data_IF_479481055295
#
_entry.id   IF_479481055295
#
_cell.length_a   1.000
_cell.length_b   1.000
_cell.length_c   1.000
_cell.angle_alpha   90.00
_cell.angle_beta   90.00
_cell.angle_gamma   90.00
#
_symmetry.space_group_name_H-M   'P 1'
#
loop_
_entity.id
_entity.type
_entity.pdbx_description
1 polymer ?
#
# COMPACT_ATOMS: atom_id res chain seq x y z
N UNK A 1 9.44 -20.73 5.86
CA UNK A 1 8.06 -20.81 5.53
C UNK A 1 8.27 -21.72 4.37
N UNK A 2 7.09 -22.80 3.83
CA UNK A 2 7.31 -23.62 3.09
C UNK A 2 7.04 -22.94 1.74
N UNK A 3 7.71 -22.66 0.62
CA UNK A 3 7.99 -22.38 -0.89
C UNK A 3 6.43 -23.28 -1.28
N UNK A 4 5.62 -22.28 -2.09
CA UNK A 4 4.49 -22.75 -2.46
C UNK A 4 4.65 -23.06 -3.86
N UNK A 5 4.56 -23.82 -4.76
CA UNK A 5 4.13 -24.27 -6.08
C UNK A 5 3.33 -23.15 -6.58
N UNK A 6 3.47 -23.47 -8.04
CA UNK A 6 2.41 -22.96 -9.07
C UNK A 6 1.34 -23.64 -9.21
N UNK A 7 0.54 -23.24 -9.09
CA UNK A 7 -0.96 -24.06 -8.80
C UNK A 7 -1.69 -24.77 -7.92
N UNK A 8 -0.67 -24.26 -6.58
CA UNK A 8 -1.21 -24.26 -5.71
C UNK A 8 -2.17 -23.77 -5.34
N UNK A 9 -2.61 -24.25 -4.29
CA UNK A 9 -3.61 -22.94 -3.54
C UNK A 9 -2.99 -22.54 -2.27
N UNK A 10 -2.70 -21.05 -2.30
CA UNK A 10 -2.39 -20.67 -1.13
C UNK A 10 -3.73 -20.14 -0.05
N UNK A 11 -3.44 -20.26 1.28
CA UNK A 11 -4.50 -19.74 1.49
C UNK A 11 -3.88 -18.37 2.43
N UNK A 12 -4.97 -17.40 2.55
CA UNK A 12 -4.61 -15.56 2.89
C UNK A 12 -5.86 -15.87 4.39
N UNK A 13 -4.75 -15.80 5.27
CA UNK A 13 -4.87 -15.25 6.68
C UNK A 13 -6.14 -13.93 6.89
N UNK A 14 -7.56 -14.25 6.98
CA UNK A 14 -8.45 -13.10 7.56
C UNK A 14 -8.14 -12.39 8.56
N UNK A 15 -8.90 -11.14 9.25
CA UNK A 15 -8.81 -10.59 10.42
C UNK A 15 -7.41 -9.73 9.94
N UNK A 16 -7.07 -9.42 9.03
CA UNK A 16 -5.93 -8.73 8.75
C UNK A 16 -4.69 -9.52 8.98
N UNK A 17 -4.75 -10.43 9.49
CA UNK A 17 -3.58 -11.22 10.08
C UNK A 17 -2.35 -11.29 8.74
N UNK A 18 -1.21 -10.88 8.76
CA UNK A 18 0.32 -11.13 8.13
C UNK A 18 0.07 -12.70 7.66
N UNK A 19 -0.20 -12.47 5.96
CA UNK A 19 -0.06 -13.64 5.12
C UNK A 19 1.45 -13.34 3.94
N UNK A 20 2.70 -14.18 4.69
CA UNK A 20 3.75 -14.35 4.09
C UNK A 20 4.06 -15.40 3.05
N UNK A 21 3.95 -15.42 1.98
CA UNK A 21 3.99 -16.50 1.07
C UNK A 21 5.13 -16.63 -0.26
N UNK A 22 6.49 -17.29 0.24
CA UNK A 22 7.14 -17.24 -0.91
C UNK A 22 6.95 -18.56 -2.21
N UNK A 23 7.22 -18.37 -3.44
CA UNK A 23 7.13 -19.12 -4.30
C UNK A 23 8.20 -19.68 -4.74
N UNK A 24 8.62 -20.67 -5.50
CA UNK A 24 9.79 -21.66 -5.32
C UNK A 24 10.80 -21.03 -6.58
N UNK A 25 10.23 -20.03 -7.33
CA UNK A 25 10.65 -19.06 -8.33
C UNK A 25 11.49 -17.95 -7.70
N UNK A 26 10.92 -17.44 -6.43
CA UNK A 26 11.53 -16.40 -5.98
C UNK A 26 9.91 -15.17 -6.01
N UNK A 27 8.91 -15.33 -6.79
CA UNK A 27 8.26 -14.48 -6.16
C UNK A 27 7.55 -14.37 -4.83
N UNK A 28 7.52 -13.10 -3.79
CA UNK A 28 6.84 -12.97 -2.41
C UNK A 28 5.52 -12.11 -2.95
N UNK A 29 4.87 -12.66 -1.29
CA UNK A 29 3.60 -12.04 -1.92
C UNK A 29 3.26 -11.85 -0.20
N UNK A 30 3.10 -10.62 0.37
CA UNK A 30 2.54 -10.21 1.45
C UNK A 30 1.48 -9.29 1.54
N UNK A 31 0.68 -9.64 2.05
CA UNK A 31 -0.48 -10.02 2.60
C UNK A 31 -1.25 -9.67 3.23
N UNK A 32 -2.56 -8.78 3.21
CA UNK A 32 -3.73 -8.34 4.24
C UNK A 32 -5.54 -9.02 3.98
N UNK A 33 -5.94 -9.53 4.44
CA UNK A 33 -7.64 -9.73 4.22
C UNK A 33 -8.31 -9.37 5.24
N UNK A 34 -9.24 -8.51 5.14
CA UNK A 34 -10.19 -8.76 6.25
C UNK A 34 -10.86 -10.36 6.69
N UNK A 35 -11.12 -11.16 5.48
CA UNK A 35 -12.11 -12.27 5.44
C UNK A 35 -10.78 -13.18 5.12
N UNK A 36 -10.55 -14.75 5.53
CA UNK A 36 -10.02 -15.41 4.80
C UNK A 36 -10.05 -16.42 3.68
N UNK A 37 -9.17 -15.62 2.82
CA UNK A 37 -9.65 -16.66 1.59
C UNK A 37 -8.37 -17.59 0.92
N UNK A 38 -9.12 -17.70 0.15
CA UNK A 38 -7.42 -18.63 -0.72
C UNK A 38 -7.06 -17.89 -2.55
N UNK A 39 -5.96 -17.91 -2.62
CA UNK A 39 -5.22 -18.22 -3.84
C UNK A 39 -4.46 -19.02 -4.50
N UNK A 40 -4.52 -18.74 -5.68
CA UNK A 40 -3.57 -19.61 -6.97
C UNK A 40 -2.55 -18.94 -7.87
N UNK A 41 -1.09 -18.76 -7.81
CA UNK A 41 -0.64 -18.38 -8.89
C UNK A 41 -0.19 -19.51 -10.25
N UNK A 42 -0.38 -19.25 -11.02
CA UNK A 42 -0.13 -19.47 -12.61
C UNK A 42 1.05 -19.10 -13.11
N UNK A 43 1.66 -19.99 -14.07
CA UNK A 43 2.67 -19.02 -15.09
C UNK A 43 2.09 -18.84 -16.25
N UNK A 44 2.28 -17.32 -16.72
CA UNK A 44 1.91 -17.44 -18.59
C UNK A 44 3.00 -17.02 -18.74
N UNK A 45 3.58 -18.51 -19.78
CA UNK A 45 5.03 -18.26 -20.75
C UNK A 45 4.75 -17.79 -21.98
N UNK A 46 3.59 -16.77 -22.42
CA UNK A 46 3.32 -16.16 -23.80
C UNK A 46 2.91 -14.90 -23.23
N UNK A 47 3.61 -14.19 -22.19
CA UNK A 47 2.74 -12.58 -21.80
C UNK A 47 3.08 -11.88 -23.34
N UNK A 48 2.17 -10.86 -23.20
CA UNK A 48 2.56 -9.60 -23.48
C UNK A 48 3.48 -8.79 -23.62
N UNK A 49 4.09 -8.23 -24.51
CA UNK A 49 5.55 -7.87 -24.82
C UNK A 49 5.42 -6.59 -23.68
N UNK A 50 6.60 -5.79 -23.11
CA UNK A 50 7.11 -5.04 -22.52
C UNK A 50 6.37 -3.46 -23.20
N UNK A 51 6.60 -3.87 -24.39
CA UNK A 51 6.19 -2.31 -25.22
C UNK A 51 4.14 -2.67 -25.21
N UNK A 52 3.49 -2.94 -24.06
CA UNK A 52 2.12 -2.72 -23.81
C UNK A 52 2.04 -1.57 -23.11
N UNK A 53 2.94 -1.16 -21.91
CA UNK A 53 2.80 -0.59 -21.23
C UNK A 53 2.90 0.88 -21.72
N UNK A 54 1.53 1.36 -21.77
CA UNK A 54 1.30 3.24 -22.12
C UNK A 54 1.11 4.22 -21.00
N UNK A 55 1.59 5.37 -21.71
CA UNK A 55 1.26 6.65 -20.47
C UNK A 55 2.72 6.98 -19.67
N UNK A 56 3.47 6.16 -20.47
CA UNK A 56 4.69 6.91 -19.12
C UNK A 56 5.36 7.99 -20.40
N UNK A 57 6.06 8.86 -19.68
CA UNK A 57 7.34 10.05 -20.16
C UNK A 57 8.47 9.26 -19.96
N UNK A 58 9.11 8.88 -21.12
CA UNK A 58 10.72 8.01 -20.84
C UNK A 58 10.98 6.90 -22.00
N UNK A 59 12.00 6.45 -22.09
CA UNK A 59 12.56 5.44 -22.77
C UNK A 59 11.36 4.34 -22.49
N UNK A 60 11.19 3.55 -23.70
CA UNK A 60 9.72 2.33 -23.85
C UNK A 60 10.42 1.21 -22.38
N UNK A 61 9.24 0.52 -22.06
CA UNK A 61 9.45 -0.57 -21.23
C UNK A 61 9.94 -1.96 -21.78
N UNK A 62 11.10 -2.65 -21.52
CA UNK A 62 10.98 -4.00 -21.34
C UNK A 62 11.37 -4.91 -21.03
N UNK A 63 9.84 -6.40 -21.23
CA UNK A 63 10.09 -7.28 -20.43
C UNK A 63 11.18 -7.90 -19.87
N UNK A 64 11.30 -7.96 -18.42
CA UNK A 64 12.88 -8.75 -17.95
C UNK A 64 12.64 -10.27 -17.25
N UNK A 65 11.04 -11.11 -17.39
CA UNK A 65 10.98 -12.07 -17.24
C UNK A 65 10.44 -13.16 -18.46
N UNK A 66 10.32 -14.07 -18.76
CA UNK A 66 10.17 -15.06 -19.66
C UNK A 66 9.03 -15.70 -19.61
N UNK A 67 8.25 -15.23 -18.95
CA UNK A 67 6.77 -15.61 -18.31
C UNK A 67 6.21 -14.21 -17.38
N UNK A 68 4.86 -14.11 -17.58
CA UNK A 68 4.06 -13.31 -16.20
C UNK A 68 3.41 -14.45 -15.30
N UNK A 69 3.09 -13.50 -14.00
CA UNK A 69 2.39 -14.54 -13.17
C UNK A 69 0.77 -14.29 -12.94
N UNK A 70 0.41 -15.15 -13.19
CA UNK A 70 -1.21 -14.46 -13.26
C UNK A 70 -1.87 -15.62 -11.84
N UNK A 71 -1.73 -13.87 -10.30
CA UNK A 71 -2.43 -14.35 -9.74
C UNK A 71 -4.45 -14.25 -9.41
N UNK A 72 -4.71 -15.24 -9.17
CA UNK A 72 -6.18 -15.33 -9.27
C UNK A 72 -6.77 -15.72 -7.63
N UNK A 73 -7.41 -14.70 -6.78
CA UNK A 73 -8.23 -15.47 -5.97
C UNK A 73 -9.58 -16.54 -6.05
N UNK A 74 -10.37 -16.93 -5.24
CA UNK A 74 -11.31 -17.70 -4.95
C UNK A 74 -12.63 -17.06 -5.26
N UNK A 75 -12.35 -15.65 -4.92
CA UNK A 75 -13.26 -14.49 -4.77
C UNK A 75 -12.89 -13.21 -5.32
N UNK A 76 -13.50 -12.43 -5.95
CA UNK A 76 -13.35 -11.00 -6.12
C UNK A 76 -13.35 -10.33 -4.81
N UNK A 77 -12.07 -9.80 -4.32
CA UNK A 77 -11.71 -8.64 -3.50
C UNK A 77 -11.62 -7.64 -3.99
N UNK A 78 -11.96 -6.40 -3.06
CA UNK A 78 -11.99 -5.22 -3.48
C UNK A 78 -11.04 -4.70 -2.16
N UNK A 79 -10.93 -5.21 -0.92
CA UNK A 79 -10.86 -4.82 0.17
C UNK A 79 -9.15 -5.28 0.91
N UNK A 80 -8.44 -5.98 0.66
CA UNK A 80 -7.25 -6.48 0.64
C UNK A 80 -5.84 -5.49 0.51
N UNK A 81 -5.01 -5.67 1.23
CA UNK A 81 -3.74 -5.18 1.09
C UNK A 81 -2.82 -5.91 0.22
N UNK A 82 -1.96 -5.32 -0.07
CA UNK A 82 -0.68 -6.59 -1.10
C UNK A 82 0.18 -6.05 -1.21
N UNK A 83 1.46 -6.44 -1.39
CA UNK A 83 2.47 -6.20 -2.20
C UNK A 83 3.04 -7.93 -2.83
N UNK A 84 3.27 -7.33 -3.96
CA UNK A 84 3.70 -8.33 -4.97
C UNK A 84 4.89 -8.08 -5.53
N UNK A 85 6.21 -9.00 -4.28
CA UNK A 85 7.58 -8.74 -5.67
C UNK A 85 7.88 -9.98 -6.24
N UNK A 86 8.22 -9.40 -7.71
CA UNK A 86 8.81 -10.16 -8.28
C UNK A 86 10.02 -10.66 -8.68
N UNK A 87 10.61 -11.99 -8.88
CA UNK A 87 11.92 -12.16 -9.02
C UNK A 87 12.74 -11.63 -10.01
N UNK A 88 14.00 -11.43 -9.89
CA UNK A 88 14.57 -10.83 -10.84
C UNK A 88 16.46 -11.12 -10.36
N UNK A 89 17.07 -11.11 -11.67
CA UNK A 89 19.06 -11.24 -11.29
C UNK A 89 19.38 -9.91 -11.79
N UNK A 90 20.35 -9.37 -10.82
CA UNK A 90 20.46 -8.21 -10.96
C UNK A 90 21.91 -8.44 -11.72
N UNK A 91 22.48 -9.38 -11.74
CA UNK A 91 23.61 -9.38 -12.81
C UNK A 91 23.22 -9.41 -14.09
N UNK A 92 22.19 -10.35 -14.52
CA UNK A 92 20.97 -9.85 -15.85
C UNK A 92 20.72 -8.71 -16.21
N UNK A 93 20.44 -7.98 -15.23
CA UNK A 93 19.95 -6.84 -15.68
C UNK A 93 21.00 -5.49 -15.95
N UNK A 94 21.97 -5.64 -15.02
CA UNK A 94 23.35 -4.97 -14.85
C UNK A 94 23.84 -5.59 -16.53
N UNK A 95 23.94 -6.50 -16.86
CA UNK A 95 23.70 -6.91 -18.49
C UNK A 95 23.62 -6.47 -19.76
N UNK A 96 22.01 -5.64 -19.44
CA UNK A 96 21.65 -5.20 -20.40
C UNK A 96 21.02 -3.47 -20.29
N UNK A 97 21.94 -2.98 -19.55
CA UNK A 97 22.38 -1.46 -18.87
C UNK A 97 20.97 -0.97 -18.44
N UNK A 98 20.17 -1.93 -17.26
CA UNK A 98 18.93 -1.98 -16.35
C UNK A 98 19.44 -1.65 -15.11
N UNK A 99 19.34 -0.20 -14.60
CA UNK A 99 19.89 -0.43 -13.41
C UNK A 99 18.76 -1.13 -12.38
N UNK A 100 18.76 -1.66 -10.99
CA UNK A 100 18.20 -2.14 -10.40
C UNK A 100 16.79 -1.86 -9.70
N UNK A 101 17.07 -0.15 -9.71
CA UNK A 101 16.52 0.66 -8.76
C UNK A 101 14.92 1.44 -10.20
N UNK A 102 15.33 0.78 -11.69
CA UNK A 102 15.01 0.95 -12.70
C UNK A 102 13.99 -0.28 -13.25
N UNK A 103 13.63 -1.29 -11.78
CA UNK A 103 12.78 -2.25 -12.14
C UNK A 103 11.12 -1.84 -11.14
N UNK A 104 10.06 -2.39 -12.33
CA UNK A 104 8.51 -2.17 -12.26
C UNK A 104 7.94 -3.32 -12.58
N UNK A 105 6.73 -3.41 -11.22
CA UNK A 105 5.86 -4.70 -11.50
C UNK A 105 5.00 -4.10 -12.21
N UNK A 106 4.83 -4.06 -13.37
CA UNK A 106 3.63 -4.03 -14.35
C UNK A 106 2.19 -4.72 -13.98
N UNK A 107 1.06 -4.33 -13.84
CA UNK A 107 0.03 -5.50 -13.87
C UNK A 107 -0.76 -5.14 -15.25
N UNK A 108 -1.36 -6.03 -16.07
CA UNK A 108 -2.48 -6.36 -17.13
C UNK A 108 -3.77 -5.73 -16.71
N UNK A 109 -4.00 -4.46 -16.80
CA UNK A 109 -5.65 -4.29 -16.80
C UNK A 109 -6.58 -4.70 -17.60
N UNK A 110 -7.92 -4.98 -17.22
CA UNK A 110 -8.68 -5.64 -18.12
C UNK A 110 -9.03 -5.14 -19.84
N UNK A 111 -8.41 -3.53 -19.49
CA UNK A 111 -8.63 -3.60 -20.86
C UNK A 111 -7.30 -3.37 -21.82
N UNK A 112 -6.30 -4.02 -20.82
CA UNK A 112 -5.41 -3.89 -21.92
C UNK A 112 -3.81 -3.30 -21.39
N UNK A 113 -4.16 -2.45 -20.97
CA UNK A 113 -3.55 -1.12 -20.34
C UNK A 113 -2.74 -1.90 -18.98
N UNK A 114 -1.55 -0.84 -18.54
CA UNK A 114 -1.02 -1.10 -17.91
C UNK A 114 -0.75 0.02 -16.56
N UNK A 115 -0.82 -0.10 -15.53
CA UNK A 115 -0.56 1.27 -14.00
C UNK A 115 0.72 0.82 -14.11
N UNK A 116 2.11 1.72 -14.45
CA UNK A 116 3.41 1.69 -13.35
C UNK A 116 3.54 1.96 -12.31
N UNK A 117 4.09 1.21 -11.36
CA UNK A 117 4.17 1.32 -9.91
C UNK A 117 5.29 0.64 -9.72
N UNK A 118 6.82 1.46 -8.91
CA UNK A 118 7.86 0.91 -8.65
C UNK A 118 7.80 -0.32 -7.78
N UNK A 119 8.96 -1.29 -8.13
CA UNK A 119 9.13 -2.71 -6.91
C UNK A 119 7.36 -3.19 -6.84
N UNK A 120 6.73 -2.31 -6.43
CA UNK A 120 5.45 -3.03 -5.28
C UNK A 120 4.36 -2.68 -5.78
N UNK A 121 3.12 -3.08 -6.25
CA UNK A 121 1.98 -3.11 -6.71
C UNK A 121 0.89 -2.71 -5.53
N UNK A 122 0.15 -1.53 -5.21
CA UNK A 122 -0.29 -1.36 -4.07
C UNK A 122 -1.77 -1.59 -4.59
N UNK A 123 -2.70 -3.03 -4.39
CA UNK A 123 -3.76 -2.93 -4.67
C UNK A 123 -4.69 -3.46 -3.34
N UNK A 124 -5.93 -2.84 -3.54
CA UNK A 124 -7.49 -3.68 -3.12
C UNK A 124 -7.90 -4.97 -3.79
N UNK A 125 -6.91 -4.99 -4.85
CA UNK A 125 -7.84 -6.26 -5.79
C UNK A 125 -6.36 -6.81 -6.11
N UNK A 126 -6.40 -8.26 -6.23
CA UNK A 126 -4.80 -9.38 -6.49
C UNK A 126 -5.28 -9.65 -7.84
N UNK A 127 -6.70 -9.90 -8.24
CA UNK A 127 -6.57 -10.62 -9.65
C UNK A 127 -5.35 -10.16 -10.33
N UNK A 128 -5.05 -10.59 -11.14
CA UNK A 128 -4.52 -10.18 -12.05
C UNK A 128 -3.16 -10.99 -12.97
N UNK A 129 -2.83 -9.98 -14.19
CA UNK A 129 -1.42 -10.80 -14.68
C UNK A 129 -0.39 -10.12 -14.70
N UNK A 130 0.57 -10.07 -13.92
CA UNK A 130 1.54 -9.58 -13.50
C UNK A 130 3.40 -9.76 -14.30
N UNK A 131 4.27 -8.90 -14.82
CA UNK A 131 4.76 -9.01 -15.05
C UNK A 131 5.75 -7.90 -14.89
N UNK A 132 7.67 -8.55 -15.04
CA UNK A 132 8.41 -7.75 -14.53
C UNK A 132 9.27 -7.05 -15.51
N UNK A 133 9.18 -5.76 -15.34
CA UNK A 133 9.12 -4.40 -16.54
C UNK A 133 10.49 -3.62 -15.95
N UNK A 134 11.59 -3.55 -16.87
CA UNK A 134 12.66 -2.40 -16.99
C UNK A 134 12.38 -1.37 -17.79
N UNK A 135 13.57 -0.54 -17.44
CA UNK A 135 13.80 0.68 -18.22
C UNK A 135 15.26 1.16 -17.93
N UNK A 136 15.78 2.26 -19.20
CA UNK A 136 17.27 2.64 -18.96
C UNK A 136 17.09 3.94 -18.23
N UNK A 137 15.97 4.35 -17.93
CA UNK A 137 16.13 5.67 -18.09
C UNK A 137 16.47 6.08 -16.13
N UNK A 138 16.78 7.17 -15.84
CA UNK A 138 17.82 7.37 -14.25
C UNK A 138 16.79 7.56 -13.03
N UNK A 139 15.21 7.01 -13.43
CA UNK A 139 14.06 7.40 -12.03
C UNK A 139 14.23 6.70 -10.79
N UNK A 140 15.54 6.71 -10.15
CA UNK A 140 15.24 6.07 -8.81
C UNK A 140 14.15 6.30 -7.63
N UNK A 141 13.00 5.46 -7.92
CA UNK A 141 11.97 5.87 -7.30
C UNK A 141 11.84 4.64 -5.98
N UNK A 142 11.23 5.70 -5.12
CA UNK A 142 10.99 4.89 -3.34
C UNK A 142 10.61 3.48 -3.32
N UNK A 143 11.21 2.88 -1.92
CA UNK A 143 11.25 1.96 -1.28
C UNK A 143 10.10 2.37 -0.13
N UNK A 144 8.63 1.64 -0.54
CA UNK A 144 7.44 1.40 0.30
C UNK A 144 7.84 0.61 1.90
N UNK A 145 7.14 1.14 2.79
CA UNK A 145 7.37 0.84 3.90
C UNK A 145 6.34 -0.56 4.58
N UNK A 146 6.57 -1.38 4.50
CA UNK A 146 5.77 -2.52 5.28
C UNK A 146 5.08 -2.26 6.71
N UNK A 147 3.84 -2.42 6.88
CA UNK A 147 3.08 -2.63 8.02
C UNK A 147 3.97 -3.51 9.25
N UNK A 148 3.68 -3.11 10.57
CA UNK A 148 4.07 -3.83 11.95
C UNK A 148 5.02 -3.35 12.72
N UNK A 149 5.28 -4.16 13.40
CA UNK A 149 6.30 -3.50 14.37
C UNK A 149 7.40 -3.84 14.39
N UNK A 150 8.34 -3.16 15.20
CA UNK A 150 9.84 -3.35 14.85
C UNK A 150 10.64 -2.60 14.12
N UNK A 151 12.33 -2.93 14.49
CA UNK A 151 12.90 -1.89 14.17
C UNK A 151 13.11 -1.85 12.25
N UNK A 152 13.07 -3.19 11.83
CA UNK A 152 13.11 -3.76 10.44
C UNK A 152 11.69 -3.09 9.48
N UNK A 153 10.71 -2.65 10.55
CA UNK A 153 9.22 -1.77 9.67
C UNK A 153 9.41 -0.59 10.33
N UNK A 154 10.55 0.14 11.19
CA UNK A 154 10.19 1.13 11.93
C UNK A 154 10.57 2.14 10.32
N UNK A 155 9.92 3.37 10.29
CA UNK A 155 10.24 4.85 9.58
C UNK A 155 11.48 5.30 10.05
N UNK A 156 12.93 5.86 10.05
CA UNK A 156 13.55 6.56 10.96
C UNK A 156 13.28 7.84 10.45
N UNK A 157 12.71 9.09 11.49
CA UNK A 157 12.79 10.57 10.58
C UNK A 157 14.07 11.00 11.54
N UNK A 158 14.78 12.30 10.81
CA UNK A 158 15.92 12.31 11.15
C UNK A 158 15.71 13.60 12.06
N UNK A 159 14.41 14.19 12.33
CA UNK A 159 13.98 15.68 12.53
C UNK A 159 14.88 16.32 12.05
N UNK A 160 15.15 18.16 12.36
CA UNK A 160 15.53 19.26 11.32
C UNK A 160 14.24 19.62 11.06
N UNK A 161 15.15 20.86 9.96
CA UNK A 161 14.25 21.89 9.15
C UNK A 161 13.85 21.08 7.73
N UNK A 162 12.69 21.14 7.33
CA UNK A 162 11.89 20.52 6.10
C UNK A 162 10.93 18.63 6.71
N UNK A 163 10.29 19.01 5.64
CA UNK A 163 9.17 17.61 5.63
C UNK A 163 9.91 16.28 5.10
N UNK A 164 10.12 15.26 6.06
CA UNK A 164 10.54 14.05 5.84
C UNK A 164 9.47 13.26 5.69
N UNK A 165 9.22 12.40 4.58
CA UNK A 165 8.30 11.30 3.63
C UNK A 165 8.40 9.90 4.32
N UNK A 166 7.29 9.34 4.16
CA UNK A 166 7.02 7.94 4.11
C UNK A 166 5.72 7.56 3.45
N UNK A 167 5.71 6.32 2.43
CA UNK A 167 4.80 5.88 2.42
C UNK A 167 4.59 4.48 2.34
N UNK A 168 3.27 3.65 3.10
CA UNK A 168 3.34 2.44 3.02
C UNK A 168 2.60 1.61 1.63
N UNK A 169 2.88 0.47 1.99
CA UNK A 169 2.47 -0.22 1.08
C UNK A 169 1.15 -0.46 0.67
N UNK A 170 0.02 0.37 1.26
CA UNK A 170 -1.37 0.49 0.60
C UNK A 170 -1.58 1.70 0.24
N UNK A 171 -0.28 2.43 0.18
CA UNK A 171 -0.49 4.19 -0.48
C UNK A 171 -0.70 5.26 0.71
N UNK A 172 -0.83 4.79 1.91
CA UNK A 172 -0.79 5.97 3.06
C UNK A 172 0.64 6.20 3.42
N UNK A 173 0.17 8.11 3.22
CA UNK A 173 1.46 8.80 2.78
C UNK A 173 1.77 9.79 4.02
N UNK A 174 3.11 9.56 4.79
CA UNK A 174 3.10 10.48 6.19
C UNK A 174 4.02 12.05 5.33
N UNK A 175 3.68 13.11 5.86
CA UNK A 175 4.76 14.22 5.63
C UNK A 175 4.70 15.23 6.64
N UNK A 176 6.34 14.59 7.67
CA UNK A 176 6.34 15.33 8.75
C UNK A 176 7.51 16.19 8.87
N UNK A 177 7.33 17.37 9.88
CA UNK A 177 8.67 17.80 10.47
C UNK A 177 8.59 17.81 11.72
N UNK A 178 9.83 17.59 12.29
CA UNK A 178 9.73 17.85 13.87
C UNK A 178 11.27 18.20 14.31
N UNK A 179 11.75 18.39 15.25
CA UNK A 179 13.25 19.46 15.68
C UNK A 179 13.83 17.82 16.13
N UNK A 180 13.09 16.95 16.62
CA UNK A 180 13.83 15.66 16.75
C UNK A 180 13.78 14.47 16.39
N UNK A 181 14.92 13.50 16.01
CA UNK A 181 15.05 12.35 15.76
C UNK A 181 13.39 11.62 16.33
N UNK A 182 13.00 10.67 15.37
CA UNK A 182 12.46 9.76 16.02
C UNK A 182 11.92 8.50 15.39
N UNK A 183 11.49 7.36 15.43
CA UNK A 183 10.47 6.31 14.64
C UNK A 183 9.82 6.16 14.77
N UNK A 184 8.70 5.87 13.51
CA UNK A 184 7.34 5.56 13.84
C UNK A 184 7.25 4.32 12.69
N UNK A 185 6.33 3.36 13.45
CA UNK A 185 5.27 2.13 12.83
C UNK A 185 4.05 2.83 12.99
N UNK A 186 3.47 1.59 11.72
CA UNK A 186 1.81 1.86 11.42
C UNK A 186 1.84 0.43 11.52
N UNK A 187 0.77 -0.01 11.95
CA UNK A 187 0.25 -1.46 12.20
C UNK A 187 -1.37 -1.06 11.81
N UNK A 188 -1.72 -2.67 11.31
CA UNK A 188 -3.22 -3.04 10.73
C UNK A 188 -3.82 -3.56 12.11
N UNK A 189 -5.21 -2.64 12.54
CA UNK A 189 -6.02 -3.75 13.21
C UNK A 189 -7.68 -3.89 12.78
N UNK A 190 -7.86 -5.00 12.17
CA UNK A 190 -9.21 -5.44 12.31
C UNK A 190 -10.21 -5.03 13.17
N UNK A 191 -10.94 -4.81 12.03
CA UNK A 191 -12.32 -4.81 12.83
C UNK A 191 -12.82 -3.35 13.21
N UNK A 192 -13.63 -2.74 12.92
CA UNK A 192 -14.33 -1.11 13.35
C UNK A 192 -15.25 -1.49 13.76
N UNK A 193 -16.00 -1.81 15.15
CA UNK A 193 -17.10 -2.22 15.50
C UNK A 193 -17.81 -1.25 15.76
N UNK A 194 -19.50 -1.08 14.96
CA UNK A 194 -20.20 0.09 15.07
C UNK A 194 -20.68 0.90 16.82
N UNK A 195 -20.31 0.19 17.87
CA UNK A 195 -19.97 0.84 18.70
C UNK A 195 -19.26 2.00 19.00
N UNK A 196 -18.00 2.03 18.04
CA UNK A 196 -17.03 2.77 18.55
C UNK A 196 -17.15 3.63 17.21
N UNK A 197 -18.23 4.01 16.45
CA UNK A 197 -18.92 4.78 15.57
C UNK A 197 -19.55 5.83 16.33
N UNK A 198 -19.70 7.22 15.92
CA UNK A 198 -20.42 8.08 16.11
C UNK A 198 -22.11 7.37 15.11
N UNK A 199 -23.30 7.82 15.46
CA UNK A 199 -24.33 7.69 14.94
C UNK A 199 -24.39 7.91 13.54
N UNK A 200 -24.98 7.20 12.76
CA UNK A 200 -25.06 8.02 11.22
C UNK A 200 -24.09 7.50 10.42
N UNK A 201 -23.03 7.08 10.75
CA UNK A 201 -21.71 6.77 10.28
C UNK A 201 -21.24 5.41 10.36
N UNK A 202 -20.40 4.78 9.15
CA UNK A 202 -19.78 3.78 8.79
C UNK A 202 -18.74 3.63 8.56
N UNK A 203 -17.84 2.96 8.62
CA UNK A 203 -16.15 2.68 8.61
C UNK A 203 -16.32 2.51 7.06
N UNK A 204 -15.05 3.03 5.73
CA UNK A 204 -15.29 2.59 4.66
C UNK A 204 -14.36 1.29 4.33
N UNK A 205 -13.26 1.20 5.25
CA UNK A 205 -12.73 -0.18 5.69
C UNK A 205 -13.22 -0.66 7.01
N UNK A 206 -13.15 -2.27 7.03
CA UNK A 206 -12.82 -3.22 7.57
C UNK A 206 -11.83 -3.10 8.80
N UNK A 207 -11.00 -2.10 8.28
CA UNK A 207 -9.34 -2.17 9.49
C UNK A 207 -9.43 -0.37 9.54
N UNK A 208 -8.22 -0.80 11.06
CA UNK A 208 -8.00 0.73 11.17
C UNK A 208 -6.35 0.84 11.29
N UNK A 209 -5.52 2.02 10.76
CA UNK A 209 -4.34 2.21 11.03
C UNK A 209 -3.91 2.33 12.36
N UNK A 210 -2.69 2.06 12.78
CA UNK A 210 -2.24 2.35 14.44
C UNK A 210 -1.11 2.85 14.19
N UNK A 211 -0.81 4.23 14.48
CA UNK A 211 0.61 4.91 14.18
C UNK A 211 0.43 4.52 15.58
N UNK A 212 1.82 4.38 15.47
CA UNK A 212 2.84 4.94 16.90
C UNK A 212 4.52 4.94 16.64
N UNK A 213 4.25 6.19 17.31
CA UNK A 213 6.32 7.11 17.48
C UNK A 213 6.76 6.81 18.44
N UNK A 214 8.17 6.97 18.54
CA UNK A 214 8.93 6.77 19.60
C UNK A 214 8.67 8.02 20.68
N UNK A 215 7.95 9.28 20.08
CA UNK A 215 7.93 10.27 20.74
C UNK A 215 6.16 10.93 21.00
N UNK A 216 5.38 10.19 21.93
CA UNK A 216 4.18 10.39 21.12
C UNK A 216 3.59 11.42 22.68
N UNK A 217 4.57 12.62 23.09
CA UNK A 217 3.70 13.34 23.45
C UNK A 217 4.77 15.31 23.04
N UNK A 218 5.05 14.64 22.47
CA UNK A 218 6.19 15.59 21.71
C UNK A 218 5.52 16.02 20.33
N UNK A 219 4.42 17.46 20.04
CA UNK A 219 4.39 18.37 19.09
C UNK A 219 4.96 18.49 18.30
N UNK A 220 4.58 17.86 16.78
CA UNK A 220 5.30 18.03 15.89
C UNK A 220 5.26 19.46 15.13
N UNK A 221 6.15 20.14 13.99
CA UNK A 221 6.12 21.37 13.77
C UNK A 221 4.95 21.37 12.83
N UNK A 222 4.73 20.44 12.13
CA UNK A 222 4.56 19.77 10.81
C UNK A 222 4.04 18.52 10.56
N UNK A 223 2.42 18.32 10.49
CA UNK A 223 2.34 16.76 9.97
C UNK A 223 1.42 17.17 8.87
N UNK A 224 1.30 16.10 8.12
CA UNK A 224 0.23 15.58 6.95
C UNK A 224 0.15 13.54 6.81
N UNK A 225 -0.79 13.84 6.62
CA UNK A 225 -1.33 12.51 6.16
C UNK A 225 -2.22 12.63 5.09
N UNK A 226 -2.02 11.84 4.17
CA UNK A 226 -2.58 11.31 2.92
C UNK A 226 -2.83 9.56 3.24
N UNK A 227 -4.52 9.41 3.09
CA UNK A 227 -5.08 8.19 3.18
C UNK A 227 -5.70 8.00 1.98
N UNK A 228 -5.60 6.76 1.10
CA UNK A 228 -6.26 6.40 -0.01
C UNK A 228 -7.95 6.13 0.33
N UNK A 229 -8.50 6.56 -0.61
CA UNK A 229 -9.86 6.57 -0.86
C UNK A 229 -10.65 5.82 -2.00
N UNK A 230 -10.17 4.98 -2.80
CA UNK A 230 -10.36 4.45 -3.94
C UNK A 230 -11.51 3.81 -4.02
N UNK A 231 -12.12 3.27 -2.85
CA UNK A 231 -13.52 2.68 -3.04
C UNK A 231 -14.31 3.56 -2.95
N UNK A 232 -14.47 4.93 -3.40
CA UNK A 232 -16.06 6.12 -3.08
C UNK A 232 -15.99 6.66 -4.51
N UNK A 233 -15.05 7.15 -5.15
CA UNK A 233 -15.41 7.78 -6.11
C UNK A 233 -16.20 7.70 -7.60
N UNK A 234 -16.78 6.55 -7.90
CA UNK A 234 -17.63 6.46 -8.35
C UNK A 234 -19.01 6.12 -8.34
N UNK A 235 -19.18 7.24 -6.76
CA UNK A 235 -20.44 7.21 -6.18
C UNK A 235 -20.76 8.59 -6.32
N UNK A 236 -22.00 8.98 -6.87
CA UNK A 236 -22.42 10.74 -6.82
C UNK A 236 -22.46 11.50 -5.30
N UNK A 237 -21.75 12.04 -5.18
CA UNK A 237 -21.39 12.98 -3.99
C UNK A 237 -21.09 12.18 -3.14
N UNK A 238 -20.44 11.24 -2.72
CA UNK A 238 -20.17 10.25 -2.04
C UNK A 238 -18.34 10.69 -1.68
N UNK A 239 -17.92 11.67 -2.37
CA UNK A 239 -16.75 12.39 -1.77
C UNK A 239 -17.16 13.41 -0.72
N UNK A 240 -18.20 14.18 -0.81
CA UNK A 240 -18.68 15.20 -0.16
C UNK A 240 -18.94 14.71 1.75
N UNK A 241 -19.09 13.13 1.77
CA UNK A 241 -19.41 12.50 3.15
C UNK A 241 -18.11 12.05 3.77
N UNK A 242 -16.53 12.01 2.72
CA UNK A 242 -15.66 11.04 3.29
C UNK A 242 -14.81 11.98 4.25
N UNK A 243 -14.62 11.45 5.57
CA UNK A 243 -13.65 11.71 6.65
C UNK A 243 -12.92 11.49 7.58
N UNK A 244 -11.21 11.33 7.14
CA UNK A 244 -10.43 10.70 8.15
C UNK A 244 -10.78 10.85 9.84
N UNK A 245 -10.94 9.97 10.02
CA UNK A 245 -11.34 9.67 12.12
C UNK A 245 -10.49 9.21 12.92
N UNK A 246 -10.23 9.67 14.19
CA UNK A 246 -9.13 9.28 15.03
C UNK A 246 -9.68 9.42 16.03
N UNK A 247 -8.85 8.46 17.18
CA UNK A 247 -9.11 7.88 18.35
C UNK A 247 -7.52 8.15 19.25
N UNK A 248 -7.88 8.33 20.32
CA UNK A 248 -6.33 7.88 21.18
C UNK A 248 -5.84 6.42 20.74
N UNK A 249 -4.32 6.08 20.87
CA UNK A 249 -3.46 4.93 20.96
C UNK A 249 -4.14 4.17 22.41
N UNK A 250 -4.69 2.83 21.96
CA UNK A 250 -5.27 1.92 22.87
C UNK A 250 -6.68 2.06 23.71
N UNK A 251 -7.30 3.36 23.05
CA UNK A 251 -8.55 3.64 23.45
C UNK A 251 -9.37 2.12 23.64
N UNK A 252 -9.99 2.11 24.40
CA UNK A 252 -11.24 0.95 24.56
C UNK A 252 -12.52 1.15 24.29
N UNK A 253 -12.91 2.89 25.31
CA UNK A 253 -14.11 3.14 24.88
C UNK A 253 -14.31 4.40 23.98
N UNK A 254 -13.75 5.16 23.95
CA UNK A 254 -13.61 6.14 22.96
C UNK A 254 -13.66 5.76 21.41
N UNK A 255 -14.77 6.85 21.21
CA UNK A 255 -15.29 7.00 19.33
C UNK A 255 -14.35 7.29 18.49
N UNK A 256 -14.13 6.75 17.46
CA UNK A 256 -13.58 7.69 16.43
C UNK A 256 -14.56 8.55 16.46
N UNK A 257 -13.94 10.05 16.08
CA UNK A 257 -13.95 11.26 16.07
C UNK A 257 -13.44 11.81 14.86
N UNK A 258 -14.57 12.02 13.61
CA UNK A 258 -14.01 13.15 12.64
C UNK A 258 -12.89 13.74 13.00
N UNK A 259 -11.26 14.14 11.89
CA UNK A 259 -10.38 15.24 11.78
C UNK A 259 -11.46 16.20 11.68
N UNK A 260 -11.06 17.50 12.18
CA UNK A 260 -11.70 19.12 11.57
C UNK A 260 -11.77 19.16 10.29
N UNK A 261 -12.86 19.12 9.45
CA UNK A 261 -12.93 19.47 7.83
C UNK A 261 -12.26 20.80 7.58
N UNK A 262 -11.56 21.63 8.44
CA UNK A 262 -10.85 22.72 7.82
C UNK A 262 -9.84 22.36 7.46
N UNK A 263 -9.04 21.10 8.32
CA UNK A 263 -7.32 20.41 7.67
C UNK A 263 -7.95 18.94 6.61
N UNK A 264 -8.72 18.68 6.49
CA UNK A 264 -9.29 18.09 5.24
C UNK A 264 -9.50 18.46 4.19
N UNK A 265 -9.09 17.61 2.79
CA UNK A 265 -9.16 17.71 1.19
C UNK A 265 -9.19 16.84 0.40
N UNK A 266 -9.94 16.26 -0.21
CA UNK A 266 -9.98 15.70 -1.06
C UNK A 266 -9.42 15.80 -2.08
N UNK A 267 -8.11 14.58 -2.80
CA UNK A 267 -7.43 14.87 -3.73
C UNK A 267 -8.44 14.05 -5.03
N UNK A 268 -8.94 13.98 -5.66
CA UNK A 268 -10.24 13.46 -6.49
C UNK A 268 -9.09 12.62 -7.09
N UNK A 269 -8.15 13.80 -7.88
CA UNK A 269 -7.45 13.10 -8.95
C UNK A 269 -6.40 11.98 -8.53
N UNK A 270 -5.88 11.78 -7.28
CA UNK A 270 -5.49 11.10 -6.47
C UNK A 270 -5.96 9.42 -5.90
N UNK A 271 -7.59 9.55 -6.08
CA UNK A 271 -8.17 8.77 -5.61
C UNK A 271 -7.68 8.93 -3.27
N UNK A 272 -7.29 9.99 -3.25
CA UNK A 272 -6.62 10.25 -1.81
C UNK A 272 -7.60 11.39 -0.82
N UNK A 273 -7.52 11.57 0.67
CA UNK A 273 -7.89 12.55 1.36
C UNK A 273 -6.44 12.72 2.03
N UNK A 274 -6.18 14.03 2.08
CA UNK A 274 -5.37 15.11 3.37
C UNK A 274 -5.73 15.17 3.92
N UNK A 275 -4.80 14.89 5.12
CA UNK A 275 -5.33 15.53 6.63
C UNK A 275 -3.94 16.75 6.81
N UNK A 276 -4.17 17.81 7.11
CA UNK A 276 -3.00 18.39 7.44
C UNK A 276 -3.08 19.03 8.85
N UNK A 277 -1.96 19.56 9.22
CA UNK A 277 -2.06 20.57 10.34
C UNK A 277 -1.95 19.70 11.50
N UNK A 278 -1.36 18.06 11.38
CA UNK A 278 -1.39 17.11 12.89
C UNK A 278 -0.47 17.73 13.43
N UNK A 279 -0.71 18.10 14.75
CA UNK A 279 0.34 17.98 15.72
C UNK A 279 1.17 16.93 16.40
N UNK A 280 0.27 16.00 16.52
CA UNK A 280 0.34 14.20 16.99
C UNK A 280 0.29 13.05 16.06
N UNK A 281 1.02 12.41 15.60
CA UNK A 281 0.48 11.27 14.98
C UNK A 281 0.00 10.06 15.71
N UNK A 282 0.21 9.69 16.99
CA UNK A 282 -0.22 8.74 17.63
C UNK A 282 -1.20 8.53 17.70
N UNK A 283 -2.15 7.45 17.48
CA UNK A 283 -3.38 7.09 17.39
C UNK A 283 -4.29 5.86 16.37
N UNK A 284 -5.24 5.86 16.63
CA UNK A 284 -5.96 4.76 15.83
C UNK A 284 -6.52 5.48 14.54
N UNK A 285 -6.58 5.46 13.17
CA UNK A 285 -7.30 6.41 12.24
C UNK A 285 -8.05 5.14 11.13
N UNK A 286 -9.42 5.89 11.06
CA UNK A 286 -10.13 5.22 9.67
C UNK A 286 -10.70 5.64 9.28
N UNK A 287 -11.52 5.27 7.53
CA UNK A 287 -11.79 6.09 6.80
C UNK A 287 -13.46 6.09 7.18
N UNK A 288 -14.05 6.86 7.19
CA UNK A 288 -15.64 7.47 7.44
C UNK A 288 -16.48 7.28 6.00
#
# INVERSE_FOLDING_TARGET
>A
SDLANFGQTVNIRGLMERTDQDFVDGLALDLFSPSSRTLVVNQNTSPLPGSFVSGSSGAPFVALSNYSWVIKLNETANDLIAKVELPYDPIALQRIGIDQGNTYVGMLAADKKSENKTRIVKMTSLDGEYMLLGRQTEDISNVFVQYGQGATRAVNLTGGTGNQEAEFIDGLRLSVESDQAFTLNIDIKNGIPPHILSTNVSALNSFSWIINTSIPTQELKNAELRVPSAKTINATNAEKRLAVAKRSLNATSELFTPLSSEFQEIEASEDRIKVSGLKQLDGQYILL
#
